data_IF_760669979300
#
_entry.id   IF_760669979300
#
_cell.length_a   1.000
_cell.length_b   1.000
_cell.length_c   1.000
_cell.angle_alpha   90.00
_cell.angle_beta   90.00
_cell.angle_gamma   90.00
#
_symmetry.space_group_name_H-M   'P 1'
#
loop_
_entity.id
_entity.type
_entity.pdbx_description
1 polymer ?
#
# COMPACT_ATOMS: atom_id res chain seq x y z
N UNK A 1 -13.78 8.42 -7.75
CA UNK A 1 -12.87 7.80 -8.11
C UNK A 1 -12.11 7.00 -6.50
N UNK A 2 -11.82 5.46 -6.39
CA UNK A 2 -12.03 5.58 -4.45
C UNK A 2 -10.74 4.61 -4.70
N UNK A 3 -10.54 4.26 -3.43
CA UNK A 3 -9.74 2.58 -3.43
C UNK A 3 -10.50 1.62 -3.56
N UNK A 4 -10.19 0.02 -4.44
CA UNK A 4 -10.89 -0.81 -4.43
C UNK A 4 -10.80 -2.07 -3.21
N UNK A 5 -9.73 -1.76 -2.80
CA UNK A 5 -9.42 -2.33 -1.06
C UNK A 5 -8.04 -1.97 -0.35
N UNK A 6 -8.47 -2.52 0.67
CA UNK A 6 -6.84 -1.90 1.87
C UNK A 6 -6.85 -3.33 2.89
N UNK A 7 -5.59 -3.92 2.40
CA UNK A 7 -5.10 -5.09 3.23
C UNK A 7 -3.72 -4.70 4.44
N UNK A 8 -4.15 -5.31 5.47
CA UNK A 8 -3.16 -4.62 6.31
C UNK A 8 -2.63 -6.27 6.68
N UNK A 9 -1.58 -6.38 6.64
CA UNK A 9 0.19 -7.17 7.27
C UNK A 9 0.75 -6.56 8.29
N UNK A 10 0.14 -6.66 9.85
CA UNK A 10 0.84 -6.47 10.60
C UNK A 10 2.20 -6.96 11.06
N UNK A 11 2.23 -8.16 10.79
CA UNK A 11 3.27 -9.46 10.91
C UNK A 11 4.13 -8.76 9.53
N UNK A 12 4.42 -7.68 8.61
CA UNK A 12 5.43 -7.48 8.09
C UNK A 12 5.30 -6.31 8.50
N UNK A 13 4.71 -4.90 9.54
CA UNK A 13 4.31 -3.79 9.35
C UNK A 13 3.93 -3.21 8.45
N UNK A 14 3.10 -3.67 7.46
CA UNK A 14 2.91 -3.22 6.26
C UNK A 14 1.12 -2.96 5.85
N UNK A 15 1.05 -2.18 5.19
CA UNK A 15 -0.33 -1.63 4.78
C UNK A 15 -0.32 -1.67 3.25
N UNK A 16 -0.87 -2.42 2.69
CA UNK A 16 -1.16 -2.05 1.04
C UNK A 16 -2.66 -1.26 0.66
N UNK A 17 -2.62 -0.43 0.16
CA UNK A 17 -3.64 0.08 -0.26
C UNK A 17 -3.73 -0.38 -2.20
N UNK A 18 -5.11 -0.42 -2.59
CA UNK A 18 -5.13 -0.94 -3.89
C UNK A 18 -6.05 0.06 -4.44
N UNK A 19 -5.67 0.99 -5.45
CA UNK A 19 -6.47 1.87 -5.83
C UNK A 19 -7.40 1.42 -7.10
N UNK A 20 -8.43 2.13 -7.79
CA UNK A 20 -9.36 1.06 -8.66
C UNK A 20 -8.82 1.82 -10.55
N UNK A 21 -7.58 2.62 -9.98
CA UNK A 21 -7.44 3.21 -11.50
C UNK A 21 -6.45 1.67 -12.04
N UNK A 22 -6.93 1.17 -13.42
CA UNK A 22 -6.35 0.27 -13.96
C UNK A 22 -6.01 -1.29 -13.31
N UNK A 23 -6.85 -0.70 -12.00
CA UNK A 23 -6.50 -2.53 -11.23
C UNK A 23 -7.28 -3.61 -11.78
N UNK A 24 -8.27 -2.97 -12.24
CA UNK A 24 -8.92 -4.50 -12.41
C UNK A 24 -8.87 -4.87 -14.18
N UNK A 25 -8.50 -3.89 -15.01
CA UNK A 25 -7.61 -4.26 -16.13
C UNK A 25 -6.04 -4.50 -16.12
N UNK A 26 -5.30 -4.89 -15.36
CA UNK A 26 -4.15 -5.26 -14.86
C UNK A 26 -4.01 -6.51 -13.87
N UNK A 27 -4.37 -6.57 -12.50
CA UNK A 27 -4.58 -7.36 -11.89
C UNK A 27 -5.72 -8.81 -11.95
N UNK A 28 -6.55 -7.91 -12.63
CA UNK A 28 -7.58 -8.78 -12.90
C UNK A 28 -7.61 -9.86 -14.55
N UNK A 29 -6.88 -9.62 -14.96
CA UNK A 29 -6.51 -10.26 -16.47
C UNK A 29 -6.22 -12.34 -16.23
N UNK A 30 -6.37 -12.59 -15.29
CA UNK A 30 -6.73 -13.97 -14.95
C UNK A 30 -7.18 -14.73 -14.41
N UNK A 31 -8.16 -13.90 -13.83
CA UNK A 31 -9.64 -14.28 -12.96
C UNK A 31 -10.87 -14.22 -14.13
N UNK A 32 -11.17 -15.12 -14.00
CA UNK A 32 -12.39 -15.52 -15.42
C UNK A 32 -13.38 -14.27 -14.21
N UNK A 33 -14.20 -13.82 -15.69
CA UNK A 33 -15.11 -12.75 -15.31
C UNK A 33 -16.61 -13.07 -14.62
N UNK A 34 -16.65 -14.02 -14.83
CA UNK A 34 -17.88 -15.34 -13.96
C UNK A 34 -17.79 -15.27 -12.81
N UNK A 35 -16.21 -14.99 -12.56
CA UNK A 35 -15.68 -15.26 -10.39
C UNK A 35 -16.65 -14.60 -9.86
N UNK A 36 -17.67 -14.91 -8.59
CA UNK A 36 -18.52 -13.67 -7.93
C UNK A 36 -17.20 -13.25 -6.54
N UNK A 37 -16.27 -14.00 -6.35
CA UNK A 37 -14.81 -13.53 -5.83
C UNK A 37 -13.64 -12.55 -6.93
N UNK A 38 -14.38 -12.68 -8.22
CA UNK A 38 -12.76 -11.36 -8.63
C UNK A 38 -12.84 -10.38 -7.84
N UNK A 39 -13.54 -9.33 -7.24
CA UNK A 39 -13.09 -7.84 -6.71
C UNK A 39 -11.78 -8.76 -5.54
N UNK A 40 -12.49 -9.48 -4.69
CA UNK A 40 -11.50 -9.64 -3.61
C UNK A 40 -9.91 -10.80 -4.16
N UNK A 41 -9.77 -11.78 -5.40
CA UNK A 41 -9.06 -12.42 -5.71
C UNK A 41 -7.99 -10.96 -6.69
N UNK A 42 -8.58 -9.99 -7.42
CA UNK A 42 -7.42 -8.78 -7.96
C UNK A 42 -6.95 -8.36 -6.78
N UNK A 43 -8.00 -8.13 -5.63
CA UNK A 43 -6.92 -7.00 -4.36
C UNK A 43 -6.19 -8.33 -4.29
N UNK A 44 -6.01 -9.95 -3.81
CA UNK A 44 -5.28 -10.46 -2.94
C UNK A 44 -3.77 -10.17 -4.26
N UNK A 45 -3.88 -10.54 -5.79
CA UNK A 45 -2.72 -10.49 -6.43
C UNK A 45 -2.29 -8.79 -6.00
N UNK A 46 -2.90 -7.92 -5.96
CA UNK A 46 -1.97 -6.46 -5.50
C UNK A 46 -1.68 -6.86 -4.47
N UNK A 47 -2.03 -7.43 -3.43
CA UNK A 47 -1.64 -7.73 -1.97
C UNK A 47 0.01 -8.27 -2.08
N UNK A 48 -0.49 -9.43 -2.76
CA UNK A 48 0.73 -10.44 -2.74
C UNK A 48 2.27 -9.73 -4.13
N UNK A 49 1.55 -8.70 -5.35
CA UNK A 49 2.65 -7.92 -5.74
C UNK A 49 3.49 -7.24 -4.72
N UNK A 50 2.70 -6.47 -4.09
CA UNK A 50 3.32 -5.70 -3.27
C UNK A 50 4.17 -6.13 -1.87
N UNK A 51 3.60 -7.56 -1.53
CA UNK A 51 4.64 -8.63 -0.63
C UNK A 51 6.09 -9.07 -1.03
N UNK A 52 6.01 -9.01 -3.28
CA UNK A 52 6.97 -9.52 -3.95
C UNK A 52 7.97 -8.51 -3.85
N UNK A 53 7.45 -6.91 -3.61
CA UNK A 53 8.37 -5.76 -4.08
C UNK A 53 9.06 -5.85 -2.31
N UNK A 54 8.22 -5.71 -1.39
CA UNK A 54 8.87 -5.73 -0.18
C UNK A 54 10.03 -6.51 0.34
N UNK A 55 9.74 -8.09 -0.16
CA UNK A 55 10.52 -9.18 0.23
C UNK A 55 11.77 -8.99 -0.99
N UNK A 56 11.86 -8.24 -2.24
CA UNK A 56 12.42 -8.00 -3.20
C UNK A 56 14.04 -6.92 -2.49
N UNK A 57 13.21 -5.90 -1.56
CA UNK A 57 13.91 -4.69 -1.31
C UNK A 57 15.85 -5.24 -0.60
N UNK A 58 16.65 -4.85 -0.42
CA UNK A 58 17.70 -5.55 0.33
C UNK A 58 17.37 -4.90 1.66
N UNK A 59 18.27 -6.31 2.30
CA UNK A 59 17.57 -6.37 3.78
C UNK A 59 18.06 -5.00 4.45
N UNK A 60 18.97 -4.48 4.52
CA UNK A 60 19.19 -3.21 4.64
C UNK A 60 17.83 -1.94 4.86
N UNK A 61 17.60 -1.87 3.87
CA UNK A 61 16.26 -1.31 3.26
C UNK A 61 15.08 -1.65 3.99
N UNK A 62 15.11 -3.35 4.53
CA UNK A 62 14.08 -3.60 5.48
C UNK A 62 14.14 -3.33 6.90
N UNK A 63 15.42 -3.32 7.45
CA UNK A 63 15.50 -3.13 8.68
C UNK A 63 16.24 -1.99 8.95
N UNK A 64 15.56 -0.82 8.46
CA UNK A 64 15.86 0.76 8.18
C UNK A 64 14.75 1.20 8.56
N UNK A 65 13.46 0.74 8.40
CA UNK A 65 11.96 1.35 8.36
C UNK A 65 11.35 1.02 9.77
N UNK A 66 10.76 1.49 10.11
CA UNK A 66 9.67 0.82 11.26
C UNK A 66 8.46 0.00 11.07
N UNK A 67 8.08 0.64 9.58
CA UNK A 67 6.24 0.64 8.68
C UNK A 67 6.64 0.89 7.42
N UNK A 68 5.68 0.25 6.24
CA UNK A 68 5.48 0.48 4.95
C UNK A 68 4.43 0.93 4.61
N UNK A 69 4.51 1.81 3.94
CA UNK A 69 2.51 1.94 3.70
C UNK A 69 3.11 1.64 1.98
N UNK A 70 2.30 1.28 1.20
CA UNK A 70 2.14 1.04 -0.63
C UNK A 70 0.51 1.32 -0.39
N UNK A 71 0.39 1.70 -2.11
CA UNK A 71 -0.54 1.55 -3.30
C UNK A 71 -0.18 1.01 -4.86
N UNK A 72 -0.34 0.18 -4.59
CA UNK A 72 -0.81 -0.62 -5.90
C UNK A 72 -1.99 -0.33 -7.18
N UNK A 73 -1.26 0.06 -8.20
CA UNK A 73 -2.38 -0.18 -9.06
C UNK A 73 -2.14 -0.31 -10.40
N UNK A 74 -2.42 -0.19 -11.69
CA UNK A 74 -2.41 -0.83 -12.70
C UNK A 74 -2.10 0.66 -13.61
N UNK A 75 -1.00 0.46 -14.32
CA UNK A 75 -1.14 1.23 -15.83
C UNK A 75 -1.64 0.81 -16.73
N UNK A 76 -2.72 1.42 -17.14
CA UNK A 76 -3.38 0.63 -18.28
C UNK A 76 -2.90 0.70 -19.71
N UNK A 77 -2.25 2.19 -19.85
CA UNK A 77 -1.51 2.46 -20.78
C UNK A 77 -0.06 1.73 -21.08
N UNK A 78 0.86 1.60 -20.40
CA UNK A 78 2.06 0.61 -20.32
C UNK A 78 1.03 -0.87 -19.92
N UNK A 79 0.45 -1.49 -19.53
CA UNK A 79 -0.18 -2.39 -19.46
C UNK A 79 0.39 -3.23 -18.32
N UNK A 80 1.31 -2.34 -17.01
CA UNK A 80 1.89 -2.98 -16.08
C UNK A 80 1.37 -2.27 -14.49
N UNK A 81 1.79 -3.56 -13.69
CA UNK A 81 1.65 -3.29 -12.51
C UNK A 81 2.53 -2.41 -11.74
N UNK A 82 1.94 -1.39 -10.92
CA UNK A 82 2.73 0.13 -10.71
C UNK A 82 2.33 -0.38 -8.99
N UNK A 83 3.53 -0.07 -8.22
CA UNK A 83 3.46 -0.26 -6.66
C UNK A 83 4.21 1.24 -6.18
N UNK A 84 3.43 2.23 -5.43
CA UNK A 84 4.07 3.44 -4.46
C UNK A 84 4.42 3.02 -3.43
N UNK A 85 5.48 2.93 -2.85
CA UNK A 85 5.94 2.59 -1.70
C UNK A 85 6.44 3.37 -0.91
N UNK A 86 6.05 3.06 0.14
CA UNK A 86 6.69 4.72 1.14
C UNK A 86 7.08 3.72 2.52
N UNK A 87 8.32 3.88 3.24
CA UNK A 87 8.74 3.92 4.32
C UNK A 87 9.32 4.61 5.22
N UNK A 88 8.79 4.21 6.67
CA UNK A 88 9.12 4.97 7.51
C UNK A 88 9.60 4.67 8.49
N UNK A 89 10.69 5.74 8.77
CA UNK A 89 11.84 5.41 9.79
C UNK A 89 11.67 6.80 11.23
N UNK A 90 12.49 6.18 12.13
CA UNK A 90 12.23 7.51 13.72
C UNK A 90 10.94 7.50 14.26
N UNK A 91 10.05 6.34 14.11
CA UNK A 91 8.97 6.17 14.55
C UNK A 91 9.07 6.66 15.97
N UNK A 92 8.85 7.96 16.83
CA UNK A 92 8.83 8.08 18.37
C UNK A 92 7.42 9.00 18.57
N UNK A 93 7.35 9.19 19.62
CA UNK A 93 6.36 10.65 20.61
C UNK A 93 6.28 11.33 19.21
N UNK A 94 5.33 11.48 18.80
CA UNK A 94 4.75 12.30 17.50
C UNK A 94 4.94 13.94 17.96
N UNK A 95 4.96 13.86 19.48
CA UNK A 95 5.10 15.81 19.76
C UNK A 95 6.56 15.91 19.99
N UNK A 96 7.33 15.43 19.47
CA UNK A 96 8.77 14.83 19.93
C UNK A 96 9.58 15.17 18.73
N UNK A 97 9.42 14.43 17.28
CA UNK A 97 9.60 14.07 16.15
C UNK A 97 8.77 13.97 15.42
N UNK A 98 9.41 13.68 13.92
CA UNK A 98 8.54 13.67 12.67
C UNK A 98 8.95 12.50 12.38
N UNK A 99 8.34 11.22 11.42
CA UNK A 99 9.16 10.40 11.00
C UNK A 99 9.70 10.74 9.85
N UNK A 100 10.65 10.10 9.49
CA UNK A 100 11.15 10.42 8.14
C UNK A 100 10.66 9.69 7.21
N UNK A 101 9.85 9.66 5.77
CA UNK A 101 9.71 9.53 4.73
C UNK A 101 10.04 8.88 3.47
N UNK A 102 10.51 7.96 3.17
CA UNK A 102 11.47 7.58 1.61
C UNK A 102 10.08 6.95 1.12
N UNK A 103 10.73 7.52 -0.40
CA UNK A 103 9.31 6.96 -1.41
C UNK A 103 9.90 6.41 -2.66
N UNK A 104 9.41 5.33 -3.21
CA UNK A 104 10.07 4.65 -3.82
C UNK A 104 8.86 4.09 -5.01
N UNK A 105 9.00 4.18 -6.16
CA UNK A 105 7.64 3.31 -7.33
C UNK A 105 8.39 2.37 -7.83
N UNK A 106 7.65 1.53 -8.41
CA UNK A 106 8.25 0.00 -9.27
C UNK A 106 6.53 -0.32 -9.92
N UNK A 107 7.78 -0.67 -10.80
CA UNK A 107 7.00 -0.98 -12.00
C UNK A 107 7.47 -2.74 -12.66
N UNK A 108 6.19 -3.43 -12.75
CA UNK A 108 6.64 -5.17 -12.78
C UNK A 108 7.79 -5.55 -11.77
N UNK A 109 7.61 -4.79 -10.45
CA UNK A 109 8.62 -5.37 -9.56
C UNK A 109 10.18 -4.78 -9.67
N UNK A 110 10.11 -3.76 -10.66
CA UNK A 110 11.58 -3.04 -11.35
C UNK A 110 11.48 -1.85 -10.46
N UNK A 111 12.35 -1.04 -9.60
CA UNK A 111 12.68 -0.13 -9.29
C UNK A 111 12.75 1.19 -10.00
N UNK A 112 11.36 2.19 -10.36
CA UNK A 112 11.58 3.47 -11.49
C UNK A 112 12.47 4.74 -11.03
N UNK A 113 13.08 4.88 -11.15
CA UNK A 113 13.90 6.23 -10.45
C UNK A 113 12.70 7.01 -11.23
N UNK A 114 12.50 8.03 -10.05
CA UNK A 114 11.67 8.91 -10.47
C UNK A 114 12.73 10.15 -11.61
N UNK A 115 12.36 9.81 -12.76
CA UNK A 115 12.79 11.54 -13.92
C UNK A 115 12.23 12.37 -13.52
N UNK A 116 12.71 13.41 -13.80
CA UNK A 116 12.23 14.47 -14.12
C UNK A 116 11.45 14.84 -15.34
N UNK A 117 9.93 15.74 -14.89
CA UNK A 117 9.05 16.07 -14.29
C UNK A 117 8.63 14.94 -13.54
N UNK A 118 9.35 15.20 -12.48
CA UNK A 118 8.55 13.52 -11.58
C UNK A 118 7.26 13.55 -10.56
N UNK A 119 6.28 12.48 -11.09
CA UNK A 119 5.07 12.35 -10.94
C UNK A 119 5.36 11.35 -9.75
N UNK A 120 5.21 11.36 -8.79
CA UNK A 120 5.64 10.58 -7.27
C UNK A 120 4.76 9.73 -7.00
N UNK A 121 3.49 9.76 -6.86
CA UNK A 121 2.18 9.13 -6.60
C UNK A 121 1.26 10.27 -7.23
N UNK A 122 0.04 9.68 -7.18
CA UNK A 122 -1.85 10.49 -7.53
C UNK A 122 -1.97 11.33 -6.35
N UNK A 123 -2.48 12.25 -6.51
CA UNK A 123 -3.69 12.83 -5.10
C UNK A 123 -4.33 12.39 -4.50
N UNK A 124 -5.04 10.94 -4.80
CA UNK A 124 -5.72 10.07 -4.15
C UNK A 124 -4.84 9.18 -2.68
N UNK A 125 -3.45 9.36 -3.03
CA UNK A 125 -2.12 8.33 -2.50
C UNK A 125 -1.76 9.32 -1.22
N UNK A 126 -1.70 10.81 -1.86
CA UNK A 126 -1.43 12.05 -0.69
C UNK A 126 -2.80 12.04 -0.05
N UNK A 127 -4.15 12.10 -0.07
CA UNK A 127 -5.06 12.14 0.79
C UNK A 127 -4.62 10.64 1.83
N UNK A 128 -4.69 9.65 1.22
CA UNK A 128 -4.47 8.53 2.02
C UNK A 128 -3.20 8.60 2.96
N UNK A 129 -2.04 9.36 2.46
CA UNK A 129 -0.87 9.08 3.70
C UNK A 129 -1.60 10.32 4.56
N UNK A 130 -2.14 11.54 4.48
CA UNK A 130 -2.14 12.38 5.03
C UNK A 130 -3.23 11.92 6.25
N UNK A 131 -4.57 11.13 5.96
CA UNK A 131 -5.20 10.51 6.91
C UNK A 131 -4.56 9.39 7.58
N UNK A 132 -3.57 8.67 7.28
CA UNK A 132 -2.90 7.33 7.89
C UNK A 132 -1.97 8.53 9.08
N UNK A 133 -1.30 9.42 8.51
CA UNK A 133 -0.51 10.30 10.06
C UNK A 133 -1.85 10.75 10.75
N UNK A 134 -2.56 11.26 10.67
CA UNK A 134 -3.96 11.92 11.20
C UNK A 134 -3.80 10.42 12.30
N UNK A 135 -4.29 9.19 11.66
CA UNK A 135 -4.78 8.09 12.23
C UNK A 135 -3.66 7.77 13.24
N UNK A 136 -2.22 7.29 13.15
CA UNK A 136 -1.13 7.28 13.69
C UNK A 136 -0.77 8.15 14.90
N UNK A 137 -1.12 9.68 14.69
CA UNK A 137 -1.21 10.16 15.83
C UNK A 137 -2.21 10.18 16.79
N UNK A 138 -2.88 9.43 16.75
CA UNK A 138 -4.17 8.91 17.66
C UNK A 138 -4.25 8.16 18.23
N UNK A 139 -3.01 7.09 17.83
CA UNK A 139 -2.70 6.05 18.39
C UNK A 139 -1.90 5.92 19.03
N UNK A 140 -1.66 4.79 20.40
CA UNK A 140 -0.91 4.73 21.24
C UNK A 140 0.76 4.54 21.01
N UNK A 141 0.82 3.81 20.39
CA UNK A 141 1.44 3.04 19.47
C UNK A 141 1.65 2.70 18.35
N UNK A 142 3.14 2.05 17.70
CA UNK A 142 2.95 1.83 16.00
C UNK A 142 2.59 -0.04 16.23
N UNK A 143 2.40 -0.63 17.20
CA UNK A 143 1.56 -1.82 17.56
C UNK A 143 0.22 -2.06 17.08
N UNK A 144 -0.47 -0.61 17.62
CA UNK A 144 -1.70 -0.48 17.90
C UNK A 144 -2.39 0.21 16.66
N UNK A 145 -1.47 0.78 15.97
CA UNK A 145 -1.56 1.41 14.77
C UNK A 145 -1.87 0.83 13.44
N UNK A 146 -1.03 -0.32 13.32
CA UNK A 146 -0.79 -1.31 12.37
C UNK A 146 -1.78 -2.54 12.20
N UNK A 147 -2.42 -2.06 13.86
CA UNK A 147 -4.10 -3.55 13.76
C UNK A 147 -4.79 -3.00 13.58
N UNK A 148 -5.24 -1.94 13.52
CA UNK A 148 -6.67 -0.69 13.21
C UNK A 148 -6.39 -0.26 11.66
N UNK A 149 -6.55 1.01 11.44
CA UNK A 149 -6.86 1.61 10.18
C UNK A 149 -7.55 3.17 10.39
N UNK A 150 -6.87 4.15 9.81
CA UNK A 150 -7.70 4.89 9.13
C UNK A 150 -9.48 5.69 8.79
N UNK A 151 -10.54 6.28 8.67
CA UNK A 151 -11.43 6.48 8.03
C UNK A 151 -11.45 6.99 7.16
N UNK A 152 -11.16 7.25 6.07
CA UNK A 152 -10.54 7.56 4.55
C UNK A 152 -12.00 8.48 3.81
N UNK A 153 -13.13 8.64 4.58
CA UNK A 153 -14.50 8.90 4.10
C UNK A 153 -14.53 8.75 2.57
N UNK A 154 -14.66 9.78 1.70
CA UNK A 154 -15.16 9.11 0.40
C UNK A 154 -14.13 8.20 -0.53
N UNK A 155 -12.72 8.16 -0.06
CA UNK A 155 -12.32 7.59 -0.28
C UNK A 155 -11.69 6.00 0.28
N UNK A 156 -12.97 5.44 1.07
CA UNK A 156 -12.84 4.58 1.93
C UNK A 156 -12.90 3.06 0.58
N UNK A 157 -12.47 2.04 1.11
CA UNK A 157 -12.05 0.88 0.07
C UNK A 157 -13.35 0.05 0.13
N UNK A 158 -14.32 -0.46 -1.08
CA UNK A 158 -14.98 -1.29 -1.26
C UNK A 158 -15.20 -2.50 -0.04
N UNK A 159 -13.95 -2.75 -0.61
CA UNK A 159 -13.18 -4.28 0.30
C UNK A 159 -12.18 -4.14 1.41
N UNK A 160 -12.32 -4.53 2.30
CA UNK A 160 -11.64 -4.65 3.62
C UNK A 160 -10.93 -5.98 4.11
N UNK A 161 -9.74 -6.27 4.09
CA UNK A 161 -9.28 -7.44 3.98
C UNK A 161 -7.95 -7.63 5.50
N UNK A 162 -7.90 -8.68 5.74
CA UNK A 162 -6.85 -8.49 6.99
C UNK A 162 -6.12 -9.82 6.28
N UNK A 163 -4.67 -9.60 6.41
CA UNK A 163 -4.06 -11.01 6.40
C UNK A 163 -4.90 -12.40 6.69
N UNK A 164 -4.75 -13.52 6.13
CA UNK A 164 -5.12 -14.17 7.07
C UNK A 164 -4.33 -14.78 7.97
N UNK A 165 -4.42 -14.77 9.19
CA UNK A 165 -3.09 -15.19 10.59
C UNK A 165 -2.44 -16.52 9.97
N UNK A 166 -1.25 -16.70 9.67
CA UNK A 166 -0.43 -17.86 8.94
C UNK A 166 -0.33 -18.64 10.00
N UNK A 167 -1.00 -17.97 10.97
CA UNK A 167 -0.62 -19.06 12.40
C UNK A 167 -2.36 -19.58 13.25
N UNK A 168 -3.09 -19.82 11.84
CA UNK A 168 -4.45 -20.52 12.34
C UNK A 168 -5.12 -21.40 11.12
#
# INVERSE_FOLDING_TARGET
>A
MTFAARLNYPELRFRCYVHSAGFEAIYGKNIPADNPLWTPASAFNAGDYAKEVLGSLDGRVHGAFDYFLAVAWGNEESGQKVLDLFGFSGIRDWQTSNPDVTAWIFADGIYVSPQPPTVLTCGDTLIVLGEEEKYRRTTPDLETYLLGSPHLGPLEPTTQMQSPNPFR
#
